data_IF_448800707772
#
_entry.id   IF_448800707772
#
_cell.length_a   1.000
_cell.length_b   1.000
_cell.length_c   1.000
_cell.angle_alpha   90.00
_cell.angle_beta   90.00
_cell.angle_gamma   90.00
#
_symmetry.space_group_name_H-M   'P 1'
#
loop_
_entity.id
_entity.type
_entity.pdbx_description
1 polymer ?
#
# COMPACT_ATOMS: atom_id res chain seq x y z
N UNK A 1 -17.41 8.42 1.62
CA UNK A 1 -15.79 8.79 2.35
C UNK A 1 -15.05 9.15 0.67
N UNK A 2 -14.15 10.24 1.14
CA UNK A 2 -13.19 10.48 0.11
C UNK A 2 -12.05 10.31 1.25
N UNK A 3 -11.09 9.82 0.56
CA UNK A 3 -9.75 9.56 0.72
C UNK A 3 -8.54 10.28 0.08
N UNK A 4 -7.92 10.85 1.06
CA UNK A 4 -6.51 11.52 0.25
C UNK A 4 -5.40 11.10 1.57
N UNK A 5 -4.24 10.27 0.34
CA UNK A 5 -2.83 10.54 1.07
C UNK A 5 -2.43 11.82 1.74
N UNK A 6 -1.88 11.76 2.56
CA UNK A 6 -1.33 12.64 3.50
C UNK A 6 0.27 12.83 3.61
N UNK A 7 0.72 11.16 4.02
CA UNK A 7 1.62 10.37 4.07
C UNK A 7 2.52 9.02 3.64
N UNK A 8 3.04 8.51 3.31
CA UNK A 8 4.03 7.47 2.59
C UNK A 8 5.22 6.97 2.97
N UNK A 9 5.69 6.10 3.57
CA UNK A 9 6.91 5.47 3.67
C UNK A 9 7.53 6.16 2.56
N UNK A 10 8.57 6.76 2.40
CA UNK A 10 9.73 6.60 1.12
C UNK A 10 10.05 5.67 0.11
N UNK A 11 10.61 5.74 -0.85
CA UNK A 11 11.08 4.28 -1.66
C UNK A 11 9.94 3.19 -1.92
N UNK A 12 9.00 3.36 -1.49
CA UNK A 12 8.10 2.25 -1.25
C UNK A 12 8.51 0.70 -2.07
N UNK A 13 8.64 1.28 -3.77
CA UNK A 13 9.53 0.06 -4.66
C UNK A 13 10.49 -0.50 -3.88
N UNK A 14 11.56 0.51 -3.83
CA UNK A 14 12.45 0.07 -3.75
C UNK A 14 13.00 -0.77 -2.05
N UNK A 15 12.00 -0.31 -1.36
CA UNK A 15 11.53 -1.05 0.21
C UNK A 15 10.74 -2.61 -0.54
N UNK A 16 9.68 -2.61 -1.13
CA UNK A 16 9.39 -4.12 -1.72
C UNK A 16 10.53 -5.18 -2.42
N UNK A 17 11.07 -4.17 -3.01
CA UNK A 17 12.54 -5.29 -3.76
C UNK A 17 13.52 -5.33 -2.90
N UNK A 18 13.98 -4.59 -1.76
CA UNK A 18 14.56 -5.04 -0.81
C UNK A 18 13.73 -6.13 0.12
N UNK A 19 12.89 -6.15 0.32
CA UNK A 19 12.38 -7.20 1.40
C UNK A 19 12.17 -8.86 -0.03
N UNK A 20 12.33 -8.16 -0.84
CA UNK A 20 12.46 -9.59 -1.78
C UNK A 20 13.57 -10.26 -2.00
N UNK A 21 14.45 -9.52 -1.89
CA UNK A 21 16.34 -9.88 -2.02
C UNK A 21 16.17 -10.06 -0.40
N UNK A 22 16.12 -9.84 0.59
CA UNK A 22 16.53 -9.80 1.59
C UNK A 22 16.16 -11.57 2.20
N UNK A 23 15.35 -12.49 1.83
CA UNK A 23 15.64 -14.04 1.50
C UNK A 23 16.00 -14.65 0.52
N UNK A 24 16.98 -14.02 -0.27
CA UNK A 24 17.90 -14.93 -1.13
C UNK A 24 19.08 -14.47 -1.12
N UNK A 25 19.66 -13.27 -0.68
CA UNK A 25 20.72 -12.36 -0.41
C UNK A 25 21.58 -12.98 0.85
N UNK A 26 23.01 -12.38 0.27
CA UNK A 26 24.00 -12.64 1.98
C UNK A 26 24.00 -11.17 2.62
N UNK A 27 23.41 -9.93 1.39
CA UNK A 27 23.64 -8.83 1.84
C UNK A 27 22.52 -8.27 2.75
N UNK A 28 22.94 -7.42 3.97
CA UNK A 28 21.57 -7.57 4.77
C UNK A 28 20.72 -6.50 4.03
N UNK A 29 19.50 -6.22 5.10
CA UNK A 29 18.37 -5.21 4.28
C UNK A 29 18.83 -3.79 4.02
N UNK A 30 19.61 -3.43 5.10
CA UNK A 30 20.17 -1.54 4.98
C UNK A 30 20.91 -1.71 3.55
N UNK A 31 22.22 -2.43 3.21
CA UNK A 31 23.06 -2.28 2.06
C UNK A 31 22.21 -2.97 0.82
N UNK A 32 21.15 -4.03 0.79
CA UNK A 32 20.60 -3.86 -0.39
C UNK A 32 19.42 -2.86 -0.45
N UNK A 33 19.05 -1.85 0.65
CA UNK A 33 17.87 -0.91 0.40
C UNK A 33 18.86 0.26 -0.41
N UNK A 34 20.00 0.71 0.40
CA UNK A 34 21.22 1.26 -0.35
C UNK A 34 21.64 1.16 -1.66
N UNK A 35 22.23 -0.02 -2.03
CA UNK A 35 22.10 -0.42 -3.50
C UNK A 35 21.06 -0.47 -4.57
N UNK A 36 19.84 -0.57 -4.32
CA UNK A 36 18.55 -0.37 -4.82
C UNK A 36 18.34 0.90 -5.06
N UNK A 37 18.53 1.78 -4.14
CA UNK A 37 17.81 3.39 -4.61
C UNK A 37 18.87 4.04 -5.91
N UNK A 38 20.22 3.43 -6.01
CA UNK A 38 20.68 4.00 -6.86
C UNK A 38 20.92 2.97 -8.15
N UNK A 39 19.73 1.85 -8.28
CA UNK A 39 19.23 0.96 -9.41
C UNK A 39 17.60 1.14 -9.66
N UNK A 40 17.48 2.01 -9.95
CA UNK A 40 15.77 2.38 -10.13
C UNK A 40 15.18 1.35 -11.26
N UNK A 41 15.85 1.32 -12.31
CA UNK A 41 15.12 0.22 -13.40
C UNK A 41 15.70 -1.56 -12.59
N UNK A 42 16.43 -1.48 -11.98
CA UNK A 42 16.31 -2.88 -11.17
C UNK A 42 15.59 -2.92 -10.55
N UNK A 43 14.95 -1.94 -9.57
CA UNK A 43 14.27 -1.96 -8.61
C UNK A 43 12.29 -2.42 -9.66
N UNK A 44 12.25 -1.33 -10.79
CA UNK A 44 10.87 -1.47 -11.59
C UNK A 44 11.25 -3.02 -12.15
N UNK A 45 12.33 -3.91 -12.62
CA UNK A 45 12.16 -4.98 -12.82
C UNK A 45 11.73 -6.19 -11.58
N UNK A 46 12.33 -5.65 -10.55
CA UNK A 46 12.14 -6.90 -9.26
C UNK A 46 10.71 -6.65 -9.64
N UNK A 47 9.73 -5.39 -8.83
CA UNK A 47 8.43 -5.28 -8.64
C UNK A 47 7.43 -5.58 -9.64
N UNK A 48 8.01 -5.85 -11.10
CA UNK A 48 7.39 -6.29 -12.20
C UNK A 48 7.08 -7.71 -12.32
N UNK A 49 7.90 -7.78 -11.36
CA UNK A 49 8.25 -9.78 -10.77
C UNK A 49 7.70 -10.56 -9.83
N UNK A 50 7.27 -9.32 -9.24
CA UNK A 50 6.59 -10.29 -8.01
C UNK A 50 5.60 -11.15 -8.44
N UNK A 51 5.44 -11.36 -7.22
CA UNK A 51 4.29 -12.44 -7.60
C UNK A 51 3.14 -11.78 -6.02
N UNK A 52 1.62 -11.32 -6.79
CA UNK A 52 0.85 -10.84 -5.53
C UNK A 52 0.72 -11.89 -4.69
N UNK A 53 0.63 -13.10 -4.76
CA UNK A 53 0.34 -14.61 -3.49
C UNK A 53 1.82 -13.93 -2.59
N UNK A 54 2.92 -13.34 -2.76
CA UNK A 54 3.95 -13.15 -1.49
C UNK A 54 3.35 -12.20 -0.88
N UNK A 55 2.07 -11.47 0.38
CA UNK A 55 2.21 -10.77 0.85
C UNK A 55 3.01 -10.40 1.53
N UNK A 56 3.84 -11.32 2.16
CA UNK A 56 5.05 -10.47 3.30
C UNK A 56 5.70 -9.17 2.51
N UNK A 57 6.18 -9.27 1.39
CA UNK A 57 6.87 -8.22 0.97
C UNK A 57 6.44 -6.75 1.03
N UNK A 58 5.28 -7.18 0.62
CA UNK A 58 4.69 -5.44 0.31
C UNK A 58 4.22 -5.46 1.96
N UNK A 59 4.81 -5.80 2.87
CA UNK A 59 3.99 -5.23 4.21
C UNK A 59 5.02 -4.05 5.12
N UNK A 60 6.11 -4.00 4.14
CA UNK A 60 7.22 -3.04 5.44
C UNK A 60 7.21 -1.76 4.84
N UNK A 61 5.99 -1.33 4.40
CA UNK A 61 5.57 0.33 4.32
C UNK A 61 4.45 0.90 5.39
N UNK A 62 4.26 2.05 5.25
CA UNK A 62 2.88 2.55 5.84
C UNK A 62 2.51 3.07 4.92
N UNK A 63 1.20 3.63 5.01
CA UNK A 63 0.37 4.76 3.89
C UNK A 63 -0.59 5.41 5.14
N UNK A 64 -0.59 6.80 5.20
CA UNK A 64 -1.00 7.80 6.24
C UNK A 64 -2.71 8.23 5.15
N UNK A 65 -3.62 8.57 5.48
CA UNK A 65 -4.62 9.14 4.69
C UNK A 65 -5.50 9.99 5.86
N UNK A 66 -5.93 10.91 5.54
CA UNK A 66 -7.00 12.26 5.40
C UNK A 66 -8.46 11.44 4.99
N UNK A 67 -9.50 11.07 5.72
CA UNK A 67 -10.23 10.48 5.67
C UNK A 67 -11.33 11.60 6.02
N UNK A 68 -12.53 12.19 4.74
CA UNK A 68 -13.54 12.72 5.31
C UNK A 68 -14.74 11.55 4.88
N UNK A 69 -15.52 11.31 6.40
CA UNK A 69 -16.29 10.23 6.38
C UNK A 69 -17.60 9.93 7.84
N UNK A 70 -18.20 9.73 7.64
CA UNK A 70 -19.27 9.35 8.73
C UNK A 70 -18.77 7.98 9.42
N UNK A 71 -19.05 8.03 10.62
CA UNK A 71 -18.69 6.87 11.84
C UNK A 71 -19.09 5.43 10.93
N UNK A 72 -20.58 5.15 10.39
CA UNK A 72 -20.47 3.95 9.56
C UNK A 72 -19.60 4.09 8.63
N UNK A 73 -19.39 4.63 7.70
CA UNK A 73 -18.62 4.57 6.40
C UNK A 73 -17.22 4.06 7.21
N UNK A 74 -16.54 4.25 7.82
CA UNK A 74 -15.32 4.25 8.70
C UNK A 74 -15.12 2.79 9.80
N UNK A 75 -16.61 2.31 10.04
CA UNK A 75 -16.80 1.43 10.61
C UNK A 75 -16.66 0.21 9.78
N UNK A 76 -17.85 0.21 8.79
CA UNK A 76 -17.60 -0.83 7.62
C UNK A 76 -16.43 -1.06 7.13
N UNK A 77 -15.38 -0.02 6.68
CA UNK A 77 -13.80 -0.24 6.30
C UNK A 77 -13.14 -0.87 7.27
N UNK A 78 -13.33 -1.08 8.65
CA UNK A 78 -12.35 -1.45 9.69
C UNK A 78 -13.00 -2.72 9.91
N UNK A 79 -14.52 -3.25 9.41
CA UNK A 79 -14.87 -4.55 9.11
C UNK A 79 -14.62 -5.10 8.03
N UNK A 80 -13.75 -4.43 6.84
CA UNK A 80 -13.37 -4.95 5.92
C UNK A 80 -12.07 -5.58 5.74
N UNK A 81 -11.21 -4.52 6.93
CA UNK A 81 -10.24 -5.41 7.35
C UNK A 81 -9.41 -4.73 8.90
N UNK A 82 -9.10 -5.66 9.33
CA UNK A 82 -8.60 -5.21 10.73
C UNK A 82 -7.12 -5.01 10.59
N UNK A 83 -6.45 -4.81 9.59
CA UNK A 83 -4.83 -4.00 9.15
C UNK A 83 -5.65 -2.56 9.59
N UNK A 84 -6.58 -2.02 9.76
CA UNK A 84 -6.55 -0.82 8.76
C UNK A 84 -6.51 0.35 10.51
N UNK A 85 -5.68 0.41 10.78
CA UNK A 85 -5.89 1.68 12.58
C UNK A 85 -6.72 3.48 12.25
N UNK A 86 -7.68 3.52 12.62
CA UNK A 86 -8.08 4.77 12.77
C UNK A 86 -8.31 5.85 13.53
N UNK A 87 -7.69 6.72 13.42
CA UNK A 87 -8.05 7.65 14.71
C UNK A 87 -8.83 9.19 14.76
N UNK A 88 -9.76 9.34 14.78
CA UNK A 88 -10.78 10.39 15.10
C UNK A 88 -10.28 11.50 14.92
N UNK A 89 -10.45 12.74 14.38
CA UNK A 89 -10.00 13.92 14.70
C UNK A 89 -11.22 15.04 14.96
N UNK A 90 -12.50 14.44 14.57
CA UNK A 90 -13.23 15.28 14.89
C UNK A 90 -13.84 16.07 13.70
N UNK A 91 -14.89 16.71 13.56
CA UNK A 91 -15.85 16.87 12.34
C UNK A 91 -16.01 16.10 11.00
N UNK A 92 -16.03 14.82 11.60
CA UNK A 92 -16.01 13.93 10.10
C UNK A 92 -14.50 13.49 9.75
N UNK A 93 -13.87 13.61 10.24
CA UNK A 93 -11.90 13.53 9.85
C UNK A 93 -11.83 12.37 10.15
N UNK A 94 -11.14 11.61 9.74
CA UNK A 94 -10.32 10.43 10.43
C UNK A 94 -9.02 10.36 10.13
N UNK A 95 -7.93 10.16 10.64
CA UNK A 95 -6.66 9.24 10.43
C UNK A 95 -6.78 8.02 9.78
N UNK A 96 -6.42 7.68 8.89
CA UNK A 96 -6.32 6.45 7.99
C UNK A 96 -5.15 5.81 8.10
N UNK A 97 -4.60 4.45 8.77
CA UNK A 97 -3.02 4.18 8.83
C UNK A 97 -2.91 2.32 8.18
N UNK A 98 -2.76 2.17 7.08
CA UNK A 98 -2.02 0.76 6.98
C UNK A 98 -1.07 0.87 5.85
N UNK A 99 -1.06 -0.56 5.22
CA UNK A 99 0.20 -0.68 4.55
C UNK A 99 -0.34 -1.23 3.33
N UNK A 100 0.54 -1.39 2.22
CA UNK A 100 0.17 -1.79 1.20
C UNK A 100 -0.34 -3.35 0.71
N UNK A 101 0.01 -4.36 1.58
CA UNK A 101 -0.47 -5.45 1.58
C UNK A 101 -2.48 -5.23 2.44
N UNK A 102 -2.54 -4.40 2.76
CA UNK A 102 -3.81 -4.20 3.49
C UNK A 102 -4.88 -3.68 1.99
N UNK A 103 -3.81 -2.85 1.42
CA UNK A 103 -4.59 -2.01 0.30
C UNK A 103 -4.75 -2.73 -0.89
N UNK A 104 -3.89 -3.84 -1.11
CA UNK A 104 -4.04 -4.71 -2.34
C UNK A 104 -5.25 -6.02 -1.65
N UNK A 105 -5.19 -6.57 -0.34
CA UNK A 105 -6.48 -6.61 0.22
C UNK A 105 -8.03 -6.46 -0.03
N UNK A 106 -7.89 -5.16 0.34
CA UNK A 106 -8.87 -3.91 0.16
C UNK A 106 -9.61 -4.08 -1.39
N UNK A 107 -8.44 -4.17 -2.40
CA UNK A 107 -9.02 -3.79 -3.78
C UNK A 107 -8.90 -5.64 -4.57
N UNK A 108 -8.41 -6.13 -4.33
CA UNK A 108 -8.50 -7.64 -4.78
C UNK A 108 -9.24 -8.80 -4.18
N UNK A 109 -10.14 -8.05 -2.87
CA UNK A 109 -11.04 -9.03 -1.96
C UNK A 109 -12.60 -8.62 -2.60
N UNK A 110 -13.20 -9.63 -1.79
CA UNK A 110 -14.76 -9.24 -2.19
C UNK A 110 -14.95 -8.94 -0.90
N UNK A 111 -15.05 -7.50 -0.68
CA UNK A 111 -15.41 -6.23 0.10
C UNK A 111 -16.67 -5.58 -0.50
N UNK A 112 -17.19 -5.14 0.47
CA UNK A 112 -18.50 -4.08 0.22
C UNK A 112 -18.16 -3.21 0.56
N UNK A 113 -16.97 -2.42 0.02
CA UNK A 113 -16.05 -1.37 0.28
C UNK A 113 -17.16 0.31 0.36
N UNK A 114 -16.86 0.96 1.18
CA UNK A 114 -17.45 2.36 1.47
C UNK A 114 -17.57 3.30 -0.13
N UNK A 115 -18.18 3.83 -0.49
CA UNK A 115 -18.20 4.14 -1.70
C UNK A 115 -16.63 5.32 -1.66
N UNK A 116 -15.56 5.38 -2.86
CA UNK A 116 -14.63 6.43 -2.52
C UNK A 116 -13.65 5.59 -2.47
N UNK A 117 -13.76 4.85 -1.31
CA UNK A 117 -12.61 4.15 -0.52
C UNK A 117 -11.44 3.73 -1.94
N UNK A 118 -12.28 2.87 -3.13
CA UNK A 118 -11.68 2.03 -3.82
C UNK A 118 -10.57 2.99 -4.67
N UNK A 119 -11.44 4.06 -5.22
CA UNK A 119 -10.76 5.55 -5.85
C UNK A 119 -9.35 5.96 -5.27
N UNK A 120 -9.75 6.50 -3.57
CA UNK A 120 -8.20 6.90 -3.35
C UNK A 120 -7.34 6.10 -2.78
N UNK A 121 -7.58 4.64 -2.53
CA UNK A 121 -6.40 3.79 -2.76
C UNK A 121 -5.56 3.57 -4.22
N UNK A 122 -6.40 3.34 -5.10
CA UNK A 122 -6.36 3.32 -6.40
C UNK A 122 -4.99 4.48 -6.51
N UNK A 123 -5.81 5.87 -6.52
CA UNK A 123 -5.07 7.48 -6.85
C UNK A 123 -3.54 7.11 -5.80
N UNK A 124 -3.80 6.70 -4.35
CA UNK A 124 -2.39 6.61 -3.65
C UNK A 124 -1.45 5.28 -4.06
N UNK A 125 -1.70 4.18 -4.68
CA UNK A 125 -0.79 3.71 -5.70
C UNK A 125 -0.11 3.86 -5.84
N UNK A 126 -1.09 4.34 -6.93
CA UNK A 126 -0.38 5.44 -8.47
C UNK A 126 0.48 6.45 -8.14
N UNK A 127 0.35 7.01 -6.83
CA UNK A 127 1.33 8.10 -6.60
C UNK A 127 2.58 7.83 -5.77
N UNK A 128 2.60 6.42 -5.35
CA UNK A 128 3.88 5.93 -4.23
C UNK A 128 4.57 4.88 -4.77
N UNK A 129 3.66 4.05 -5.67
CA UNK A 129 4.42 2.79 -6.40
C UNK A 129 4.11 2.55 -7.85
N UNK A 130 4.16 3.56 -8.69
CA UNK A 130 3.65 3.15 -9.84
C UNK A 130 3.85 2.07 -10.47
N UNK A 131 5.22 1.13 -10.46
CA UNK A 131 4.88 0.00 -10.94
C UNK A 131 4.30 -1.13 -10.15
N UNK A 132 4.25 -0.60 -9.46
CA UNK A 132 3.68 -1.68 -8.08
C UNK A 132 1.84 -1.69 -8.76
N UNK A 133 1.17 -0.64 -8.76
CA UNK A 133 -0.12 0.23 -9.53
C UNK A 133 -0.25 -0.72 -10.97
N UNK A 134 0.41 -0.62 -11.54
CA UNK A 134 -0.04 -1.23 -13.01
C UNK A 134 0.27 -2.52 -13.14
N UNK A 135 0.79 -3.39 -11.60
CA UNK A 135 0.77 -5.09 -11.76
C UNK A 135 -0.75 -5.05 -10.88
N UNK A 136 -1.00 -4.38 -9.88
CA UNK A 136 -2.40 -4.56 -9.14
C UNK A 136 -3.82 -4.69 -10.39
N UNK A 137 -3.82 -3.28 -10.85
CA UNK A 137 -4.45 -3.27 -11.89
C UNK A 137 -4.83 -3.91 -13.17
N UNK A 138 -3.32 -4.40 -13.78
CA UNK A 138 -3.06 -5.55 -14.85
C UNK A 138 -4.08 -6.56 -14.20
N UNK A 139 -3.88 -7.16 -13.05
CA UNK A 139 -4.71 -8.49 -12.81
C UNK A 139 -6.42 -7.60 -13.26
N UNK A 140 -6.99 -7.24 -13.26
CA UNK A 140 -8.18 -6.95 -13.59
C UNK A 140 -8.82 -7.65 -14.64
N UNK A 141 -7.84 -8.71 -15.36
CA UNK A 141 -7.72 -9.22 -16.72
C UNK A 141 -7.06 -10.79 -16.53
#
# INVERSE_FOLDING_TARGET
MELKLLASSPDVETIIATAMLTTCSREGPSELLRHLREKPKKVKKLVKALSLKHGSVIEHNRLIFLANAKDDEVLELLLASHFIEASRLGDGKWLLSCNLRTVVELLTGQHNLPPGVREGLLSALREVAPTFYEKVVGHEG
#
